data_IF_067455382766
#
_entry.id   IF_067455382766
#
_cell.length_a   1.000
_cell.length_b   1.000
_cell.length_c   1.000
_cell.angle_alpha   90.00
_cell.angle_beta   90.00
_cell.angle_gamma   90.00
#
_symmetry.space_group_name_H-M   'P 1'
#
loop_
_entity.id
_entity.type
_entity.pdbx_description
1 polymer ?
#
# COMPACT_ATOMS: atom_id res chain seq x y z
N UNK A 1 -10.27 -35.74 29.07
CA UNK A 1 -9.68 -34.53 29.75
C UNK A 1 -8.50 -34.47 28.43
N UNK A 2 -8.90 -34.29 27.38
CA UNK A 2 -7.54 -34.27 26.32
C UNK A 2 -6.59 -32.85 26.60
N UNK A 3 -5.37 -32.66 27.61
CA UNK A 3 -5.04 -32.08 27.90
C UNK A 3 -3.84 -31.64 26.35
N UNK A 4 -4.47 -30.64 25.49
CA UNK A 4 -3.66 -30.29 24.07
C UNK A 4 -2.45 -29.85 24.54
N UNK A 5 -1.00 -30.40 25.08
CA UNK A 5 -0.17 -29.87 24.85
C UNK A 5 0.41 -29.50 22.98
N UNK A 6 0.08 -28.34 22.94
CA UNK A 6 0.56 -27.85 21.46
C UNK A 6 1.29 -26.96 21.48
N UNK A 7 2.58 -27.45 21.51
CA UNK A 7 3.79 -26.51 21.47
C UNK A 7 3.16 -25.11 20.12
N UNK A 8 1.88 -24.89 20.22
CA UNK A 8 1.57 -23.67 19.31
C UNK A 8 3.22 -23.00 19.07
N UNK A 9 3.54 -23.17 17.99
CA UNK A 9 4.39 -21.97 16.78
C UNK A 9 3.26 -20.93 16.82
N UNK A 10 3.41 -20.26 18.29
CA UNK A 10 2.48 -18.94 18.17
C UNK A 10 3.62 -17.89 17.37
N UNK A 11 3.35 -17.82 16.20
CA UNK A 11 3.60 -17.26 15.23
C UNK A 11 3.76 -15.38 15.60
N UNK A 12 2.90 -15.63 16.53
CA UNK A 12 2.97 -14.26 17.42
C UNK A 12 3.64 -13.97 17.98
N UNK A 13 4.24 -14.76 18.82
CA UNK A 13 5.56 -14.75 19.32
C UNK A 13 6.89 -14.39 19.15
N UNK A 14 6.95 -14.90 17.52
CA UNK A 14 7.84 -14.09 16.76
C UNK A 14 8.17 -12.41 16.51
N UNK A 15 6.60 -12.40 16.53
CA UNK A 15 6.50 -10.88 16.27
C UNK A 15 6.54 -10.39 17.98
N UNK A 16 7.48 -10.07 18.51
CA UNK A 16 7.15 -9.08 19.96
C UNK A 16 7.08 -8.08 19.88
N UNK A 17 7.10 -7.18 18.61
CA UNK A 17 7.04 -5.86 17.99
C UNK A 17 5.84 -5.84 16.78
N UNK A 18 4.65 -5.10 17.33
CA UNK A 18 4.02 -4.84 15.94
C UNK A 18 4.08 -3.74 15.12
N UNK A 19 5.38 -3.07 15.40
CA UNK A 19 6.02 -2.11 14.27
C UNK A 19 6.65 -3.31 13.59
N UNK A 20 7.36 -4.29 13.57
CA UNK A 20 8.47 -4.78 12.48
C UNK A 20 7.83 -5.55 12.25
N UNK A 21 6.96 -6.51 12.84
CA UNK A 21 5.36 -7.10 11.55
C UNK A 21 5.06 -5.93 10.57
N UNK A 22 4.73 -4.89 10.77
CA UNK A 22 3.87 -4.21 10.01
C UNK A 22 5.20 -3.71 8.92
N UNK A 23 6.58 -3.54 9.43
CA UNK A 23 7.47 -2.61 8.40
C UNK A 23 7.71 -4.00 7.19
N UNK A 24 7.74 -5.29 7.70
CA UNK A 24 7.88 -6.85 7.47
C UNK A 24 6.33 -6.68 5.93
N UNK A 25 5.51 -6.16 6.43
CA UNK A 25 3.91 -6.56 5.43
C UNK A 25 4.47 -5.57 4.42
N UNK A 26 4.62 -4.34 5.21
CA UNK A 26 4.92 -3.40 3.73
C UNK A 26 5.51 -3.46 2.84
N UNK A 27 7.25 -4.35 3.31
CA UNK A 27 8.18 -4.66 2.54
C UNK A 27 7.97 -5.94 1.13
N UNK A 28 6.53 -6.90 1.79
CA UNK A 28 6.71 -8.08 1.16
C UNK A 28 5.09 -7.61 0.47
N UNK A 29 4.42 -6.66 0.37
CA UNK A 29 3.49 -5.48 -0.34
C UNK A 29 3.95 -4.88 -1.46
N UNK A 30 5.33 -4.17 -1.17
CA UNK A 30 5.53 -3.87 -2.12
C UNK A 30 6.59 -4.81 -2.74
N UNK A 31 7.33 -5.74 -2.50
CA UNK A 31 7.77 -6.90 -3.51
C UNK A 31 6.42 -7.24 -4.36
N UNK A 32 5.46 -7.73 -3.86
CA UNK A 32 4.57 -7.81 -4.53
C UNK A 32 3.92 -6.92 -5.76
N UNK A 33 3.99 -5.70 -5.75
CA UNK A 33 3.32 -4.27 -6.11
C UNK A 33 4.15 -4.36 -7.28
N UNK A 34 6.01 -4.73 -7.42
CA UNK A 34 6.86 -4.48 -8.82
C UNK A 34 6.65 -5.52 -10.02
N UNK A 35 5.69 -6.46 -9.85
CA UNK A 35 5.06 -7.12 -11.21
C UNK A 35 4.07 -5.84 -11.91
N UNK A 36 3.60 -5.25 -11.09
CA UNK A 36 2.57 -4.33 -11.81
C UNK A 36 3.25 -2.88 -12.04
N UNK A 37 4.43 -2.66 -10.95
CA UNK A 37 5.08 -1.17 -11.81
C UNK A 37 5.25 -1.72 -13.30
N UNK A 38 6.73 -2.66 -13.32
CA UNK A 38 7.00 -3.51 -14.19
C UNK A 38 5.84 -3.49 -15.41
N UNK A 39 4.84 -4.20 -15.73
CA UNK A 39 3.50 -4.22 -16.59
C UNK A 39 3.17 -2.89 -16.72
N UNK A 40 3.22 -1.98 -15.87
CA UNK A 40 2.46 -0.87 -16.28
C UNK A 40 3.67 0.28 -16.89
N UNK A 41 5.05 -0.23 -16.79
CA UNK A 41 6.08 0.40 -17.55
C UNK A 41 6.03 -0.36 -19.00
N UNK A 42 6.16 -1.37 -19.30
CA UNK A 42 6.02 -2.18 -20.45
C UNK A 42 4.87 -2.58 -21.36
N UNK A 43 3.38 -2.35 -20.83
CA UNK A 43 2.59 -2.90 -21.02
C UNK A 43 1.09 -2.24 -20.52
N UNK A 44 1.46 -0.73 -20.74
CA UNK A 44 0.40 -0.03 -19.86
C UNK A 44 -1.35 -0.26 -20.27
N UNK A 45 -1.16 -0.91 -21.46
CA UNK A 45 -2.76 -1.28 -21.85
C UNK A 45 -3.40 -2.37 -21.18
N UNK A 46 -2.39 -3.03 -20.59
CA UNK A 46 -3.45 -4.18 -19.15
C UNK A 46 -3.97 -4.09 -18.32
N UNK A 47 -3.71 -2.48 -18.12
CA UNK A 47 -4.27 -2.00 -16.71
C UNK A 47 -4.88 -0.94 -16.96
N UNK A 48 -6.24 -0.51 -16.24
CA UNK A 48 -7.27 0.55 -16.36
C UNK A 48 -6.68 1.75 -15.75
N UNK A 49 -5.97 2.75 -16.15
CA UNK A 49 -5.81 4.29 -16.14
C UNK A 49 -7.21 4.80 -14.74
N UNK A 50 -8.17 4.56 -15.25
CA UNK A 50 -9.07 5.13 -14.16
C UNK A 50 -9.28 4.10 -12.96
N UNK A 51 -9.18 3.23 -13.21
CA UNK A 51 -9.03 2.09 -11.77
C UNK A 51 -7.86 2.71 -10.78
N UNK A 52 -6.66 3.18 -11.67
CA UNK A 52 -5.45 3.17 -10.89
C UNK A 52 -5.54 5.07 -10.14
N UNK A 53 -6.55 5.77 -10.87
CA UNK A 53 -6.85 7.08 -10.52
C UNK A 53 -7.81 7.17 -9.30
N UNK A 54 -9.12 6.30 -9.28
CA UNK A 54 -9.56 6.48 -8.12
C UNK A 54 -9.19 6.07 -7.31
N UNK A 55 -8.41 4.78 -7.64
CA UNK A 55 -7.51 3.92 -6.08
C UNK A 55 -6.54 5.25 -5.42
N UNK A 56 -5.96 5.57 -6.05
CA UNK A 56 -4.94 6.78 -5.48
C UNK A 56 -6.07 7.58 -5.12
N UNK A 57 -6.82 8.38 -5.72
CA UNK A 57 -8.26 9.43 -5.03
C UNK A 57 -8.68 8.71 -3.94
N UNK A 58 -9.09 7.45 -3.94
CA UNK A 58 -9.42 6.99 -2.46
C UNK A 58 -8.69 7.02 -1.38
N UNK A 59 -6.95 6.52 -1.39
CA UNK A 59 -6.14 6.48 -1.07
C UNK A 59 -5.73 7.63 -0.02
N UNK A 60 -5.64 9.02 -1.12
CA UNK A 60 -5.75 10.12 -0.69
C UNK A 60 -6.54 10.62 0.38
N UNK A 61 -7.31 10.50 0.11
CA UNK A 61 -9.21 10.74 1.17
C UNK A 61 -8.53 9.99 2.19
N UNK A 62 -8.42 8.98 2.34
CA UNK A 62 -7.68 7.65 3.44
C UNK A 62 -6.96 8.62 4.45
N UNK A 63 -5.88 8.90 3.53
CA UNK A 63 -4.81 9.48 4.04
C UNK A 63 -5.40 10.93 5.02
N UNK A 64 -5.66 12.01 3.92
CA UNK A 64 -6.19 13.32 4.59
C UNK A 64 -7.12 12.98 6.07
N UNK A 65 -8.41 11.93 5.85
CA UNK A 65 -9.21 11.50 6.93
C UNK A 65 -8.37 11.20 8.08
N UNK A 66 -7.09 10.51 8.08
CA UNK A 66 -6.50 9.83 8.83
C UNK A 66 -5.61 11.09 9.79
N UNK A 67 -4.40 11.74 8.29
CA UNK A 67 -4.39 13.18 9.19
C UNK A 67 -5.31 14.18 9.55
N UNK A 68 -5.66 14.45 9.11
CA UNK A 68 -7.36 15.32 9.85
C UNK A 68 -8.11 15.06 10.77
N UNK A 69 -8.20 13.62 10.96
CA UNK A 69 -8.84 13.38 12.09
C UNK A 69 -8.10 12.80 13.31
N UNK A 70 -6.68 12.74 12.96
CA UNK A 70 -5.16 12.91 14.13
C UNK A 70 -5.04 14.27 14.40
N UNK A 71 -4.87 15.48 13.78
CA UNK A 71 -5.46 16.68 14.18
C UNK A 71 -6.69 17.04 14.59
N UNK A 72 -7.82 16.35 15.46
CA UNK A 72 -9.02 16.38 16.33
C UNK A 72 -8.33 15.94 17.67
N UNK A 73 -7.79 15.05 17.25
CA UNK A 73 -7.70 14.32 18.74
C UNK A 73 -5.37 14.38 18.48
N UNK A 74 -5.68 15.00 19.47
CA UNK A 74 -3.88 15.41 19.89
C UNK A 74 -2.97 14.30 20.18
N UNK A 75 -3.14 13.09 20.00
CA UNK A 75 -2.47 12.02 20.26
C UNK A 75 -2.90 10.71 19.65
N UNK A 76 -3.29 11.06 17.85
CA UNK A 76 -3.38 9.65 17.55
C UNK A 76 -2.39 9.51 16.50
N UNK A 77 -1.63 10.57 16.12
CA UNK A 77 -0.64 9.99 15.04
C UNK A 77 0.82 8.99 15.86
N UNK A 78 0.84 8.04 15.85
CA UNK A 78 1.65 6.81 16.06
C UNK A 78 2.31 6.31 14.69
N UNK A 79 3.08 6.16 14.36
CA UNK A 79 3.72 5.36 13.37
C UNK A 79 3.37 4.42 12.22
N UNK A 80 2.33 3.54 13.69
CA UNK A 80 1.76 2.27 12.87
C UNK A 80 0.61 2.68 12.63
N UNK A 81 -0.21 3.75 12.57
CA UNK A 81 -1.40 4.27 12.16
C UNK A 81 -1.04 4.79 10.53
N UNK A 82 -0.16 5.42 10.73
CA UNK A 82 0.20 6.30 9.56
C UNK A 82 1.02 5.75 8.21
N UNK A 83 1.70 5.04 8.48
CA UNK A 83 3.02 4.62 7.57
C UNK A 83 2.31 3.73 6.65
N UNK A 84 1.37 2.43 6.97
CA UNK A 84 0.72 1.91 5.82
C UNK A 84 0.28 3.23 4.91
N UNK A 85 -0.90 3.97 5.32
CA UNK A 85 -1.93 5.02 4.32
C UNK A 85 -0.56 5.50 3.44
N UNK A 86 -0.18 6.25 4.00
CA UNK A 86 1.34 6.72 3.08
C UNK A 86 1.96 5.75 1.82
N UNK A 87 2.05 4.77 2.64
CA UNK A 87 2.73 3.55 1.22
C UNK A 87 1.74 3.39 -0.04
N UNK A 88 0.71 3.15 0.76
CA UNK A 88 -0.30 2.84 -0.15
C UNK A 88 -0.49 3.88 -1.62
N UNK A 89 -0.85 5.15 -0.62
CA UNK A 89 -0.68 6.47 -1.73
C UNK A 89 0.29 6.52 -2.59
N UNK A 90 1.19 6.13 -1.93
CA UNK A 90 2.53 6.63 -2.84
C UNK A 90 2.74 5.35 -3.99
N UNK A 91 2.25 3.90 -3.71
CA UNK A 91 2.24 3.16 -4.41
C UNK A 91 1.61 3.09 -5.48
N UNK A 92 0.21 3.69 -5.10
CA UNK A 92 -1.28 3.68 -6.49
C UNK A 92 -0.91 4.77 -6.96
N UNK A 93 -0.56 5.92 -7.00
CA UNK A 93 0.24 7.25 -7.30
C UNK A 93 1.19 6.77 -8.06
N UNK A 94 2.43 6.20 -7.90
CA UNK A 94 3.45 6.08 -8.48
C UNK A 94 2.40 4.89 -9.85
N UNK A 95 1.99 4.13 -9.58
CA UNK A 95 1.55 3.21 -10.72
C UNK A 95 0.87 3.69 -11.94
N UNK A 96 -0.30 5.04 -11.09
CA UNK A 96 -1.17 6.23 -12.06
C UNK A 96 -0.05 6.69 -12.78
N UNK A 97 0.79 7.41 -12.53
CA UNK A 97 1.47 7.95 -12.72
C UNK A 97 2.16 8.13 -14.31
N UNK A 98 2.68 6.64 -13.85
CA UNK A 98 3.17 5.72 -14.92
C UNK A 98 2.49 5.15 -16.04
N UNK A 99 1.40 5.13 -15.97
CA UNK A 99 0.62 4.18 -16.67
C UNK A 99 0.12 5.85 -17.51
N UNK A 100 -0.37 6.70 -17.12
CA UNK A 100 -0.55 7.83 -17.13
C UNK A 100 0.58 8.30 -18.60
N UNK A 101 1.80 8.41 -18.11
CA UNK A 101 3.21 8.51 -18.92
C UNK A 101 2.98 7.57 -19.95
N UNK A 102 2.94 6.24 -19.57
CA UNK A 102 2.71 5.31 -21.21
C UNK A 102 1.58 5.68 -22.08
N UNK A 103 0.47 5.68 -21.56
CA UNK A 103 -0.49 6.21 -22.73
C UNK A 103 -0.33 7.64 -23.39
N UNK A 104 0.36 8.27 -22.91
CA UNK A 104 0.64 9.68 -23.16
C UNK A 104 1.41 9.87 -24.01
N UNK A 105 2.72 8.92 -23.84
CA UNK A 105 3.55 8.62 -24.96
C UNK A 105 3.24 8.38 -26.37
N UNK A 106 2.41 6.99 -26.48
CA UNK A 106 1.83 6.44 -27.13
C UNK A 106 0.70 7.70 -28.17
N UNK A 107 0.01 8.19 -27.28
CA UNK A 107 -0.57 9.07 -27.88
C UNK A 107 -0.62 10.29 -28.87
N UNK A 108 1.36 10.63 -28.93
CA UNK A 108 1.78 11.51 -29.01
C UNK A 108 2.84 10.77 -30.47
N UNK A 109 2.59 9.38 -30.49
CA UNK A 109 3.06 8.97 -31.82
C UNK A 109 2.20 8.43 -33.17
N UNK A 110 1.14 8.24 -32.76
CA UNK A 110 0.51 8.28 -34.35
C UNK A 110 -0.21 10.12 -34.01
#
# INVERSE_FOLDING_TARGET
MFGWSGDRFDIMGLYRSPSIALGINIGIDFLGALPTIRKSLRHSDGENLLAWLLCSVANALNLLAIVGAASVKENYWTWQIVIYPIYIFLVTSTIFLLLWRGQRNRYRSI
#
